data_IF_991524917552
#
_entry.id   IF_991524917552
#
_cell.length_a   1.000
_cell.length_b   1.000
_cell.length_c   1.000
_cell.angle_alpha   90.00
_cell.angle_beta   90.00
_cell.angle_gamma   90.00
#
_symmetry.space_group_name_H-M   'P 1'
#
loop_
_entity.id
_entity.type
_entity.pdbx_description
1 polymer ?
#
# COMPACT_ATOMS: atom_id res chain seq x y z
N UNK A 1 -1.67 -15.09 2.35
CA UNK A 1 -1.89 -14.92 0.89
C UNK A 1 -1.19 -13.46 0.40
N UNK A 2 -0.88 -12.87 -0.49
CA UNK A 2 -0.29 -11.15 -0.86
C UNK A 2 -1.69 -11.19 -1.71
N UNK A 3 -2.03 -10.25 -1.05
CA UNK A 3 -2.89 -9.33 -1.75
C UNK A 3 -1.78 -7.84 -2.17
N UNK A 4 -1.97 -7.76 -3.74
CA UNK A 4 -1.78 -5.96 -4.31
C UNK A 4 -2.89 -5.61 -5.07
N UNK A 5 -2.68 -4.31 -4.71
CA UNK A 5 -3.76 -3.20 -4.98
C UNK A 5 -2.75 -1.98 -5.35
N UNK A 6 -3.49 -1.72 -6.65
CA UNK A 6 -2.48 -0.80 -7.67
C UNK A 6 -3.58 0.12 -7.67
N UNK A 7 -2.96 1.80 -8.12
CA UNK A 7 -3.67 3.30 -8.05
C UNK A 7 -5.14 3.06 -8.03
N UNK A 8 -4.90 3.37 -6.10
CA UNK A 8 -5.51 3.33 -5.76
C UNK A 8 -5.96 5.60 -5.46
N UNK A 9 -6.71 6.19 -5.75
CA UNK A 9 -6.60 7.69 -5.83
C UNK A 9 -7.24 8.12 -4.22
N UNK A 10 -7.10 9.90 -4.05
CA UNK A 10 -7.82 10.48 -3.84
C UNK A 10 -7.67 10.06 -1.96
N UNK A 11 -7.21 9.30 -1.41
CA UNK A 11 -7.06 8.00 -0.22
C UNK A 11 -7.11 9.08 1.15
N UNK A 12 -8.04 9.19 2.39
CA UNK A 12 -7.85 9.82 3.28
C UNK A 12 -6.14 9.28 3.98
N UNK A 13 -5.37 10.07 4.25
CA UNK A 13 -3.91 8.90 4.80
C UNK A 13 -4.15 10.22 6.34
N UNK A 14 -3.36 9.28 7.36
CA UNK A 14 -2.83 9.90 8.80
C UNK A 14 -1.50 9.43 8.83
N UNK A 15 -0.40 10.26 10.14
CA UNK A 15 0.62 9.36 10.74
C UNK A 15 -0.45 8.78 11.65
N UNK A 16 0.19 7.37 12.45
CA UNK A 16 -0.72 6.89 13.13
C UNK A 16 -0.45 8.03 15.09
N UNK A 17 0.02 9.02 14.71
CA UNK A 17 0.11 9.81 15.50
C UNK A 17 -0.83 10.63 15.80
N UNK A 18 -1.82 10.65 14.50
CA UNK A 18 -3.19 11.65 14.49
C UNK A 18 -2.48 13.35 14.13
N UNK A 19 -0.99 13.74 13.88
CA UNK A 19 -0.66 15.20 13.57
C UNK A 19 -1.15 15.77 12.87
N UNK A 20 -1.54 15.43 11.69
CA UNK A 20 -1.91 15.45 10.45
C UNK A 20 -2.52 14.66 9.47
N UNK A 21 -3.72 15.09 8.57
CA UNK A 21 -4.28 14.22 7.69
C UNK A 21 -3.81 14.75 6.25
N UNK A 22 -3.84 14.19 5.25
CA UNK A 22 -3.27 14.71 4.33
C UNK A 22 -4.17 13.39 3.18
N UNK A 23 -4.53 13.93 1.80
CA UNK A 23 -5.18 13.11 0.48
C UNK A 23 -3.93 12.56 -0.07
N UNK A 24 -3.85 11.35 -0.15
CA UNK A 24 -2.68 10.71 -1.34
C UNK A 24 -3.21 9.47 -2.17
N UNK A 25 -2.55 9.69 -3.01
CA UNK A 25 -2.77 8.34 -4.08
C UNK A 25 -1.86 7.09 -3.77
N UNK A 26 -2.58 6.34 -3.23
CA UNK A 26 -1.63 4.60 -3.02
C UNK A 26 -1.64 4.00 -4.47
N UNK A 27 -0.33 4.11 -5.11
CA UNK A 27 -0.13 3.61 -6.27
C UNK A 27 0.23 1.84 -6.41
N UNK A 28 0.85 2.02 -4.89
CA UNK A 28 1.30 0.31 -4.65
C UNK A 28 0.76 -0.16 -3.04
N UNK A 29 -0.42 -0.84 -2.93
CA UNK A 29 -0.37 -1.77 -1.31
C UNK A 29 -0.43 -2.96 -1.69
N UNK A 30 0.62 -3.35 -1.05
CA UNK A 30 0.99 -4.92 -0.53
C UNK A 30 0.55 -5.29 0.55
N UNK A 31 -0.54 -6.33 0.71
CA UNK A 31 -0.83 -7.06 1.96
C UNK A 31 -0.50 -8.07 1.86
N UNK A 32 0.21 -8.64 3.44
CA UNK A 32 1.10 -9.98 3.53
C UNK A 32 -0.29 -10.57 5.00
N UNK A 33 -1.25 -11.45 4.17
CA UNK A 33 -1.68 -11.92 5.22
C UNK A 33 -1.23 -13.61 5.42
N UNK A 34 -0.70 -13.27 7.08
CA UNK A 34 -0.23 -14.79 7.72
C UNK A 34 -0.55 -15.52 8.98
N UNK A 35 -0.91 -16.40 9.59
CA UNK A 35 -0.85 -16.71 10.69
C UNK A 35 -1.58 -16.40 12.12
N UNK A 36 -0.28 -15.17 12.02
CA UNK A 36 0.21 -14.35 13.17
C UNK A 36 -0.75 -13.47 12.62
N UNK A 37 -1.16 -12.46 11.63
CA UNK A 37 -1.43 -11.15 11.58
C UNK A 37 -1.63 -10.84 10.15
N UNK A 38 -1.66 -9.53 9.76
CA UNK A 38 -1.86 -9.13 8.40
C UNK A 38 -0.78 -7.81 8.05
N UNK A 39 0.25 -7.85 7.41
CA UNK A 39 0.78 -6.58 7.46
C UNK A 39 1.01 -5.60 5.79
N UNK A 40 0.52 -4.56 6.07
CA UNK A 40 0.24 -4.21 4.45
C UNK A 40 1.69 -2.85 4.37
N UNK A 41 2.08 -2.60 3.50
CA UNK A 41 3.68 -1.91 2.92
C UNK A 41 2.71 -0.84 1.99
N UNK A 42 2.94 0.79 1.42
CA UNK A 42 2.11 0.89 0.58
C UNK A 42 2.86 2.33 0.26
N UNK A 43 2.79 2.54 -0.78
CA UNK A 43 3.59 3.64 -1.70
C UNK A 43 2.26 4.43 -1.90
N UNK A 44 2.85 5.72 -1.46
CA UNK A 44 2.19 7.07 -1.31
C UNK A 44 2.57 7.82 -2.25
N UNK A 45 1.68 8.09 -3.43
CA UNK A 45 2.32 9.95 -3.29
C UNK A 45 1.55 10.93 -3.11
N UNK A 46 2.27 11.80 -2.57
CA UNK A 46 1.89 13.32 -2.21
C UNK A 46 1.64 13.84 -3.34
N UNK A 47 -0.22 14.35 -2.87
CA UNK A 47 -0.64 15.09 -4.15
C UNK A 47 -0.23 16.40 -3.99
N UNK A 48 0.36 17.27 -2.76
CA UNK A 48 0.52 18.47 -2.78
C UNK A 48 1.90 18.77 -3.68
N UNK A 49 2.93 17.78 -3.22
CA UNK A 49 4.41 17.61 -3.74
C UNK A 49 4.84 16.62 -4.61
N UNK A 50 4.28 15.54 -4.91
CA UNK A 50 4.48 15.01 -5.80
C UNK A 50 5.34 14.00 -5.22
N UNK A 51 5.52 13.75 -3.55
CA UNK A 51 6.89 12.52 -3.38
C UNK A 51 6.36 10.92 -3.20
N UNK A 52 7.33 10.28 -3.46
CA UNK A 52 7.04 8.69 -3.63
C UNK A 52 7.93 8.42 -1.86
N UNK A 53 6.55 8.02 -1.07
CA UNK A 53 6.61 7.10 0.25
C UNK A 53 6.17 5.83 0.17
N UNK A 54 7.09 5.25 0.97
CA UNK A 54 6.85 3.75 1.57
C UNK A 54 6.66 4.00 2.77
N UNK A 55 5.01 3.61 3.15
CA UNK A 55 4.75 3.52 4.64
C UNK A 55 4.19 2.17 4.95
N UNK A 56 4.28 2.00 6.12
CA UNK A 56 3.70 0.47 7.17
C UNK A 56 2.25 1.36 7.43
N UNK A 57 1.54 0.62 6.85
CA UNK A 57 -0.24 0.64 7.34
C UNK A 57 -0.89 0.15 8.39
N UNK A 58 -0.99 0.92 9.04
CA UNK A 58 -1.86 0.40 10.05
C UNK A 58 -3.74 1.08 9.73
N UNK A 59 -4.65 -0.14 10.28
CA UNK A 59 -6.09 0.07 10.16
C UNK A 59 -6.68 -0.28 11.10
N UNK A 60 -7.62 0.52 11.38
CA UNK A 60 -8.32 0.28 12.36
C UNK A 60 -9.49 -1.01 12.44
N UNK A 61 -9.37 -1.54 11.09
CA UNK A 61 -9.90 -2.95 10.92
C UNK A 61 -9.35 -3.89 10.36
N UNK A 62 -9.56 -5.29 10.20
CA UNK A 62 -8.43 -5.94 9.33
C UNK A 62 -8.26 -5.95 8.10
N UNK A 63 -6.48 -6.04 7.91
CA UNK A 63 -6.74 -5.42 6.80
C UNK A 63 -6.48 -6.48 5.33
N UNK A 64 -7.37 -7.50 6.20
CA UNK A 64 -7.54 -8.39 4.65
C UNK A 64 -9.16 -8.84 4.52
N UNK A 65 -9.65 -7.62 5.37
CA UNK A 65 -10.86 -6.78 4.51
C UNK A 65 -10.60 -6.00 3.96
N UNK A 66 -9.94 -5.10 3.71
CA UNK A 66 -9.87 -3.85 3.37
C UNK A 66 -9.84 -3.98 1.74
N UNK A 67 -9.33 -5.16 0.98
CA UNK A 67 -9.77 -4.91 -0.32
C UNK A 67 -11.34 -4.87 -0.45
N UNK A 68 -11.88 -4.96 -0.02
CA UNK A 68 -13.15 -5.20 -0.23
C UNK A 68 -13.98 -3.83 0.22
N UNK A 69 -13.48 -2.66 0.86
CA UNK A 69 -14.20 -1.49 1.58
C UNK A 69 -13.04 -0.12 1.54
N UNK A 70 -11.80 -0.40 0.43
CA UNK A 70 -11.22 0.27 0.71
C UNK A 70 -11.72 1.91 0.37
N UNK A 71 -12.57 2.53 -0.12
CA UNK A 71 -13.27 3.67 -0.32
C UNK A 71 -13.76 4.12 1.07
N UNK A 72 -14.18 3.66 2.54
CA UNK A 72 -14.54 3.82 3.56
C UNK A 72 -13.58 3.63 4.73
N UNK A 73 -12.18 3.68 4.25
CA UNK A 73 -11.12 3.06 5.14
C UNK A 73 -10.52 4.27 5.77
N UNK A 74 -10.50 4.47 6.69
CA UNK A 74 -8.96 5.68 7.38
C UNK A 74 -8.00 4.94 8.09
N UNK A 75 -6.99 5.42 6.52
CA UNK A 75 -5.70 4.54 6.71
C UNK A 75 -4.60 5.60 7.44
N UNK A 76 -4.13 4.76 8.26
CA UNK A 76 -2.61 5.24 9.24
C UNK A 76 -1.55 4.46 8.47
N UNK A 77 -0.27 5.94 8.67
CA UNK A 77 0.88 5.28 8.60
C UNK A 77 1.70 5.14 9.71
N UNK A 78 3.03 4.60 9.77
CA UNK A 78 3.83 4.61 10.75
C UNK A 78 4.93 5.86 9.89
N UNK A 79 6.46 6.30 10.18
CA UNK A 79 6.88 7.35 9.66
C UNK A 79 7.53 6.45 8.54
N UNK A 80 7.35 7.57 7.52
CA UNK A 80 7.47 6.96 5.89
C UNK A 80 9.43 7.32 5.86
N UNK A 81 9.50 6.07 4.61
CA UNK A 81 10.62 6.13 3.64
C UNK A 81 10.67 6.77 2.41
N UNK A 82 11.97 7.57 1.81
CA UNK A 82 11.15 8.18 0.82
C UNK A 82 12.12 7.47 -0.02
N UNK A 83 11.58 7.56 -1.46
CA UNK A 83 12.08 6.72 -2.60
C UNK A 83 11.73 7.72 -3.79
N UNK A 84 13.12 7.72 -4.56
CA UNK A 84 13.31 8.14 -6.02
C UNK A 84 11.99 8.15 -6.71
N UNK A 85 11.25 6.75 -6.69
CA UNK A 85 10.31 6.39 -7.62
C UNK A 85 9.43 5.43 -7.31
N UNK A 86 8.65 4.94 -8.04
CA UNK A 86 7.41 3.94 -7.82
C UNK A 86 8.14 2.12 -7.85
N UNK A 87 9.16 2.22 -8.86
CA UNK A 87 9.62 1.23 -9.51
C UNK A 87 10.43 0.81 -8.66
N UNK A 88 11.56 1.41 -8.05
CA UNK A 88 12.59 1.26 -7.00
C UNK A 88 11.71 0.96 -5.59
N UNK A 89 10.97 0.96 -5.47
CA UNK A 89 10.05 0.54 -4.00
C UNK A 89 9.50 -0.50 -4.61
N UNK A 90 8.71 -1.12 -5.84
CA UNK A 90 8.02 -2.01 -6.09
C UNK A 90 9.10 -3.28 -6.22
N UNK A 91 10.65 -3.18 -6.43
CA UNK A 91 11.68 -4.13 -6.17
C UNK A 91 12.07 -4.97 -4.89
N UNK A 92 11.59 -3.86 -4.10
CA UNK A 92 11.64 -4.69 -2.28
C UNK A 92 10.18 -5.66 -2.31
N UNK A 93 9.16 -5.91 -3.16
CA UNK A 93 7.98 -6.46 -2.58
C UNK A 93 8.11 -7.54 -4.04
N UNK A 94 9.17 -7.87 -4.85
CA UNK A 94 9.18 -8.50 -5.81
C UNK A 94 8.17 -8.27 -7.01
N UNK A 95 8.07 -7.37 -7.14
CA UNK A 95 6.95 -6.83 -8.21
C UNK A 95 7.11 -6.09 -9.52
N UNK A 96 7.60 -7.16 -10.42
CA UNK A 96 7.90 -6.39 -12.16
C UNK A 96 7.28 -5.32 -12.18
N UNK A 97 7.85 -4.63 -13.00
CA UNK A 97 7.78 -3.14 -13.30
C UNK A 97 6.58 -3.27 -14.37
N UNK A 98 6.68 -4.35 -15.48
CA UNK A 98 5.69 -4.99 -16.24
C UNK A 98 4.21 -5.06 -15.76
N UNK A 99 4.58 -5.48 -14.73
CA UNK A 99 3.26 -5.47 -13.51
C UNK A 99 2.61 -4.62 -12.86
N UNK A 100 3.53 -3.17 -12.94
CA UNK A 100 2.53 -1.45 -12.40
C UNK A 100 1.66 -1.63 -13.92
N UNK A 101 0.11 -1.28 -13.38
CA UNK A 101 -0.64 -0.97 -13.88
C UNK A 101 -0.54 0.82 -13.92
N UNK A 102 -1.51 1.68 -14.83
CA UNK A 102 -2.08 2.18 -14.13
C UNK A 102 -3.09 3.05 -13.65
N UNK A 103 -4.45 2.07 -14.05
CA UNK A 103 -5.27 2.03 -13.47
C UNK A 103 -5.50 1.07 -11.91
N UNK A 104 -6.69 1.05 -11.23
CA UNK A 104 -7.04 0.65 -10.52
C UNK A 104 -7.04 -0.89 -10.55
N UNK A 105 -6.22 -1.76 -9.51
CA UNK A 105 -6.44 -3.38 -10.02
C UNK A 105 -6.05 -4.04 -8.67
N UNK A 106 -7.01 -5.51 -8.39
CA UNK A 106 -6.58 -5.56 -7.26
C UNK A 106 -5.91 -7.14 -7.53
N UNK A 107 -5.21 -7.77 -7.35
CA UNK A 107 -4.51 -9.14 -7.66
C UNK A 107 -4.10 -10.00 -6.05
N UNK A 108 -4.51 -11.26 -6.42
CA UNK A 108 -4.36 -11.94 -4.89
C UNK A 108 -3.14 -13.02 -5.53
N UNK A 109 -1.90 -13.30 -5.09
CA UNK A 109 -0.68 -14.02 -5.11
C UNK A 109 -0.88 -14.97 -4.39
N UNK A 110 -0.49 -16.61 -4.10
CA UNK A 110 -0.54 -17.53 -3.23
C UNK A 110 0.61 -17.28 -2.26
N UNK A 111 1.03 -17.77 -0.99
CA UNK A 111 2.32 -18.29 -0.74
C UNK A 111 2.48 -18.77 -1.55
N UNK A 112 2.77 -19.84 -2.09
CA UNK A 112 3.56 -20.93 -2.78
C UNK A 112 4.67 -20.59 -3.70
N UNK A 113 4.62 -19.03 -4.28
CA UNK A 113 5.95 -18.72 -5.24
C UNK A 113 6.74 -17.97 -4.57
N UNK A 114 7.27 -17.75 -3.05
CA UNK A 114 8.32 -17.44 -2.75
C UNK A 114 9.36 -17.63 -2.50
N UNK A 115 9.84 -19.25 -3.49
CA UNK A 115 10.38 -20.36 -2.90
C UNK A 115 10.97 -20.23 -5.04
N UNK A 116 11.85 -19.16 -5.61
CA UNK A 116 12.32 -19.37 -6.63
C UNK A 116 13.73 -18.49 -7.00
#
# INVERSE_FOLDING_TARGET
MKTIIQNLQKVPFASVTGAAQRIVDMRLIVIDERPYGTFANCMIVDSDNGRTELVELVADQPLAKLKDFIESVKLRGWESLHYPNLEDAADLFDISNDSLVADFKITQVPFEEYAA
#
